data_IF_154837072574
#
_entry.id   IF_154837072574
#
_cell.length_a   1.000
_cell.length_b   1.000
_cell.length_c   1.000
_cell.angle_alpha   90.00
_cell.angle_beta   90.00
_cell.angle_gamma   90.00
#
_symmetry.space_group_name_H-M   'P 1'
#
loop_
_entity.id
_entity.type
_entity.pdbx_description
1 polymer ?
#
# COMPACT_ATOMS: atom_id res chain seq x y z
N UNK A 1 8.60 5.92 -18.34
CA UNK A 1 9.56 5.99 -17.65
C UNK A 1 9.06 4.61 -16.27
N UNK A 2 9.71 3.90 -16.45
CA UNK A 2 9.59 3.35 -15.19
C UNK A 2 9.75 3.61 -13.54
N UNK A 3 8.53 4.60 -13.39
CA UNK A 3 8.53 5.33 -11.69
C UNK A 3 8.48 3.79 -10.68
N UNK A 4 9.93 3.48 -10.18
CA UNK A 4 9.88 2.52 -9.10
C UNK A 4 8.67 2.85 -8.59
N UNK A 5 7.45 2.25 -8.29
CA UNK A 5 6.67 2.81 -7.42
C UNK A 5 6.76 2.13 -5.78
N UNK A 6 7.14 3.13 -5.10
CA UNK A 6 7.54 2.91 -3.61
C UNK A 6 6.67 3.05 -3.06
N UNK A 7 6.64 2.51 -1.85
CA UNK A 7 5.40 2.87 -1.31
C UNK A 7 5.37 3.35 -0.03
N UNK A 8 6.84 4.13 0.28
CA UNK A 8 7.17 4.86 1.36
C UNK A 8 6.42 5.40 2.41
N UNK A 9 5.35 5.92 1.73
CA UNK A 9 4.07 6.87 2.40
C UNK A 9 3.87 5.79 3.85
N UNK A 10 3.97 4.41 3.66
CA UNK A 10 3.55 3.28 4.49
C UNK A 10 4.26 3.68 5.81
N UNK A 11 5.88 3.80 5.26
CA UNK A 11 6.75 3.90 6.63
C UNK A 11 6.22 5.17 7.30
N UNK A 12 5.69 6.05 7.40
CA UNK A 12 5.68 7.45 6.91
C UNK A 12 4.43 7.02 8.40
N UNK A 13 3.45 6.27 8.31
CA UNK A 13 1.96 6.24 9.23
C UNK A 13 3.15 5.09 10.36
N UNK A 14 2.56 5.91 11.43
CA UNK A 14 2.58 4.78 12.92
C UNK A 14 1.66 4.41 12.77
N UNK A 15 1.99 2.88 12.27
CA UNK A 15 0.81 1.77 11.79
C UNK A 15 1.01 0.61 13.52
N UNK A 16 0.09 0.18 13.55
CA UNK A 16 0.05 -0.79 14.95
C UNK A 16 -1.02 -2.22 14.82
N UNK A 17 -0.76 -3.60 15.10
CA UNK A 17 -1.37 -4.71 15.12
C UNK A 17 -1.88 -4.78 13.82
N UNK A 18 -3.06 -5.04 13.12
CA UNK A 18 -2.83 -5.87 11.91
C UNK A 18 -3.13 -4.71 10.86
N UNK A 19 -2.67 -3.63 10.77
CA UNK A 19 -2.51 -2.52 9.65
C UNK A 19 -0.97 -2.86 9.92
N UNK A 20 -0.13 -2.52 10.27
CA UNK A 20 1.34 -2.80 10.89
C UNK A 20 1.66 -4.13 9.54
N UNK A 21 0.86 -5.42 10.10
CA UNK A 21 0.96 -6.31 8.97
C UNK A 21 0.57 -6.33 7.99
N UNK A 22 -0.56 -5.30 7.46
CA UNK A 22 -0.93 -5.64 6.41
C UNK A 22 0.04 -4.79 4.95
N UNK A 23 0.55 -3.77 5.94
CA UNK A 23 1.07 -2.70 5.14
C UNK A 23 2.91 -3.58 4.59
N UNK A 24 3.54 -3.99 5.83
CA UNK A 24 4.45 -4.95 5.52
C UNK A 24 4.28 -5.86 4.53
N UNK A 25 3.24 -6.59 4.13
CA UNK A 25 2.87 -7.75 3.64
C UNK A 25 2.45 -6.61 2.09
N UNK A 26 1.47 -5.62 1.76
CA UNK A 26 1.91 -4.97 0.53
C UNK A 26 2.65 -3.97 -0.09
N UNK A 27 4.19 -4.21 0.53
CA UNK A 27 5.32 -3.29 0.72
C UNK A 27 6.34 -4.34 -0.38
N UNK A 28 5.84 -5.87 0.33
CA UNK A 28 6.91 -6.93 -0.19
C UNK A 28 6.15 -7.23 -1.24
N UNK A 29 4.88 -7.62 -1.65
CA UNK A 29 3.86 -7.83 -2.66
C UNK A 29 4.12 -7.07 -3.93
N UNK A 30 3.96 -5.38 -3.67
CA UNK A 30 4.52 -4.66 -4.54
C UNK A 30 5.59 -4.84 -5.54
N UNK A 31 6.80 -4.56 -4.61
CA UNK A 31 8.05 -5.42 -5.39
C UNK A 31 7.89 -6.57 -6.03
N UNK A 32 6.87 -7.55 -5.82
CA UNK A 32 7.31 -8.48 -6.49
C UNK A 32 6.38 -8.60 -7.46
N UNK A 33 5.21 -8.17 -7.66
CA UNK A 33 4.22 -8.03 -8.67
C UNK A 33 4.95 -7.01 -9.66
N UNK A 34 5.89 -5.96 -9.33
CA UNK A 34 6.05 -5.13 -10.14
C UNK A 34 7.14 -5.66 -11.22
N UNK A 35 7.56 -6.95 -10.77
CA UNK A 35 9.16 -7.24 -11.88
C UNK A 35 8.15 -8.51 -12.54
N UNK A 36 7.39 -9.01 -11.63
CA UNK A 36 6.65 -10.53 -12.60
C UNK A 36 5.24 -10.48 -12.74
N UNK A 37 4.45 -9.65 -12.59
CA UNK A 37 3.28 -8.99 -13.38
C UNK A 37 2.67 -7.91 -14.47
N UNK A 38 3.04 -8.63 -15.45
CA UNK A 38 3.24 -7.09 -16.43
C UNK A 38 0.94 -6.66 -16.64
N UNK A 39 0.24 -7.14 -15.75
CA UNK A 39 -1.09 -6.22 -15.94
C UNK A 39 -0.86 -5.49 -14.11
N UNK A 40 -0.13 -5.59 -13.54
CA UNK A 40 0.05 -5.43 -12.31
C UNK A 40 -0.13 -3.78 -12.53
N UNK A 41 -1.61 -2.93 -11.77
CA UNK A 41 -1.41 -1.64 -11.69
C UNK A 41 -1.03 -1.69 -10.22
N UNK A 42 -0.01 -0.49 -9.81
CA UNK A 42 0.33 0.10 -8.66
C UNK A 42 -0.39 0.85 -8.21
N UNK A 43 -1.28 1.98 -9.50
CA UNK A 43 -1.68 2.62 -8.63
C UNK A 43 -3.26 2.78 -8.00
N UNK A 44 -3.83 1.58 -8.50
CA UNK A 44 -5.22 0.53 -8.15
C UNK A 44 -4.77 -0.25 -6.97
N UNK A 45 -3.68 -0.96 -6.58
CA UNK A 45 -2.75 -1.40 -5.65
C UNK A 45 -2.78 -0.29 -4.36
N UNK A 46 -2.04 0.69 -4.57
CA UNK A 46 -2.14 1.84 -3.63
C UNK A 46 -3.34 1.99 -3.14
N UNK A 47 -4.58 2.69 -3.94
CA UNK A 47 -6.07 2.74 -3.68
C UNK A 47 -6.58 1.50 -2.61
N UNK A 48 -6.59 -0.19 -3.07
CA UNK A 48 -7.07 -0.56 -2.26
C UNK A 48 -5.78 -0.73 -0.93
N UNK A 49 -4.35 -0.29 -0.88
CA UNK A 49 -3.91 -0.74 0.63
C UNK A 49 -4.66 0.65 1.07
N UNK A 50 -5.16 1.67 0.59
CA UNK A 50 -5.71 3.08 1.78
C UNK A 50 -7.05 2.33 2.03
N UNK A 51 -7.64 1.89 0.66
CA UNK A 51 -9.03 1.45 1.78
C UNK A 51 -8.92 0.23 2.91
N UNK A 52 -7.76 -0.66 2.66
CA UNK A 52 -7.90 -1.65 3.92
C UNK A 52 -6.89 -0.93 4.93
N UNK A 53 -6.87 -0.24 4.89
CA UNK A 53 -5.87 0.72 6.10
C UNK A 53 -7.14 1.57 6.82
N UNK A 54 -8.02 2.36 5.73
CA UNK A 54 -9.16 2.84 6.81
C UNK A 54 -9.86 1.65 7.46
N UNK A 55 -10.82 0.91 6.87
CA UNK A 55 -10.81 -0.34 6.98
C UNK A 55 -10.70 -1.05 8.70
N UNK A 56 -8.94 -0.87 8.88
CA UNK A 56 -8.21 -1.08 9.69
C UNK A 56 -8.22 -0.07 10.95
N UNK A 57 -8.94 1.11 10.74
CA UNK A 57 -8.94 1.94 11.62
C UNK A 57 -7.79 3.00 11.86
N UNK A 58 -6.44 2.77 10.79
CA UNK A 58 -5.14 3.08 10.68
C UNK A 58 -5.15 4.26 9.94
N UNK A 59 -6.43 4.64 9.00
CA UNK A 59 -6.07 6.13 8.17
C UNK A 59 -8.04 6.25 8.15
N UNK A 60 -8.07 7.61 7.97
CA UNK A 60 -9.20 8.47 7.99
C UNK A 60 -9.75 8.73 6.43
N UNK A 61 -11.06 8.83 6.40
CA UNK A 61 -11.68 8.31 4.79
C UNK A 61 -10.83 10.12 3.86
N UNK A 62 -10.91 10.78 4.89
CA UNK A 62 -9.99 12.46 4.13
C UNK A 62 -8.72 11.87 3.87
N UNK A 63 -7.47 10.33 4.14
CA UNK A 63 -6.55 10.74 3.36
C UNK A 63 -6.75 9.90 2.42
N UNK A 64 -7.51 9.77 1.80
CA UNK A 64 -7.48 8.94 0.30
C UNK A 64 -7.54 9.79 -0.71
N UNK A 65 -7.19 11.66 -0.43
CA UNK A 65 -8.05 12.42 -1.53
C UNK A 65 -6.12 13.09 -1.83
#
# INVERSE_FOLDING_TARGET
>A
MNSRVDFKWLDELELHGPAAVFADFCKTEVKRRSESDAEFSAATYEVAIRLVLVKLGAMDMDGMQ
#
